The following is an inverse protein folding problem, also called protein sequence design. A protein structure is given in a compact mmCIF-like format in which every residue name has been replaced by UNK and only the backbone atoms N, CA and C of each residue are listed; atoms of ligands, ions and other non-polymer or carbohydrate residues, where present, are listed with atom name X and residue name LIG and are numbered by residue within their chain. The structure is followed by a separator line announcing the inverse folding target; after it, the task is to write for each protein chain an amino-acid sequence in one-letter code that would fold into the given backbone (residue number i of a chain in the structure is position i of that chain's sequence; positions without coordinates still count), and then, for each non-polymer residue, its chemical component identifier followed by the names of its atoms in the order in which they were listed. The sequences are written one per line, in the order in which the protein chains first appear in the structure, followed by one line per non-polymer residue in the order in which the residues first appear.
data_IF_942223162782
#
_entry.id   IF_942223162782
#
_cell.length_a   1.000
_cell.length_b   1.000
_cell.length_c   1.000
_cell.angle_alpha   90.00
_cell.angle_beta   90.00
_cell.angle_gamma   90.00
#
_symmetry.space_group_name_H-M   'P 1'
#
loop_
_entity.id
_entity.type
_entity.pdbx_description
1 polymer ?
#
# COMPACT_ATOMS: atom_id res chain seq x y z
N UNK A 1 13.49 -0.69 -8.35
CA UNK A 1 12.26 -1.82 -7.55
C UNK A 1 11.01 -1.81 -7.48
N UNK A 2 10.09 -2.97 -6.96
CA UNK A 2 9.09 -2.59 -7.40
C UNK A 2 8.20 -2.28 -6.17
N UNK A 3 6.51 -1.50 -6.23
CA UNK A 3 6.29 -1.12 -4.81
C UNK A 3 5.56 -2.03 -3.90
N UNK A 4 5.97 -1.98 -2.68
CA UNK A 4 5.51 -3.22 -1.76
C UNK A 4 3.44 -3.43 -1.86
N UNK A 5 3.18 -4.43 -1.74
CA UNK A 5 2.08 -5.04 -1.89
C UNK A 5 1.30 -4.46 -3.18
N UNK A 6 1.92 -4.47 -4.43
CA UNK A 6 1.05 -3.91 -5.63
C UNK A 6 1.58 -4.93 -6.95
N UNK A 7 0.09 -5.04 -7.27
CA UNK A 7 -0.17 -6.44 -8.08
C UNK A 7 0.31 -5.61 -9.72
N UNK A 8 1.33 -6.89 -10.62
CA UNK A 8 1.92 -6.40 -11.70
C UNK A 8 1.51 -7.15 -12.42
N UNK A 9 0.85 -6.74 -13.78
CA UNK A 9 0.94 -8.35 -14.84
C UNK A 9 2.31 -8.34 -15.73
N UNK A 10 2.95 -9.18 -15.57
CA UNK A 10 4.22 -9.73 -16.69
C UNK A 10 3.96 -10.44 -17.30
N UNK A 11 4.28 -10.03 -18.35
CA UNK A 11 4.21 -10.26 -19.79
C UNK A 11 5.54 -10.79 -20.00
N UNK A 12 5.39 -12.23 -20.94
CA UNK A 12 6.38 -13.33 -21.25
C UNK A 12 6.13 -13.36 -22.98
N UNK A 13 7.33 -13.32 -23.36
CA UNK A 13 7.41 -13.96 -24.98
C UNK A 13 8.82 -14.49 -25.13
N UNK A 14 8.91 -15.65 -25.82
CA UNK A 14 9.88 -16.70 -26.24
C UNK A 14 10.10 -15.85 -27.64
N UNK A 15 11.44 -15.31 -28.06
CA UNK A 15 12.08 -14.93 -28.93
C UNK A 15 13.31 -15.67 -29.57
N UNK A 16 13.36 -16.16 -30.70
CA UNK A 16 14.59 -17.06 -31.46
C UNK A 16 15.31 -16.26 -32.29
N UNK A 17 15.02 -15.17 -32.74
CA UNK A 17 15.59 -14.31 -33.67
C UNK A 17 15.55 -12.73 -32.94
N UNK A 18 16.64 -12.19 -32.97
CA UNK A 18 16.48 -10.68 -31.97
C UNK A 18 16.71 -9.76 -33.53
N UNK A 19 17.73 -9.44 -34.37
CA UNK A 19 17.47 -8.75 -35.17
C UNK A 19 18.02 -9.64 -36.76
N UNK A 20 17.75 -8.99 -37.65
CA UNK A 20 17.48 -7.43 -38.46
C UNK A 20 15.43 -7.67 -37.49
N UNK A 21 14.48 -8.70 -37.78
CA UNK A 21 13.62 -8.93 -37.17
C UNK A 21 13.41 -9.76 -36.14
N UNK A 22 12.85 -9.09 -35.15
CA UNK A 22 12.13 -9.30 -33.82
C UNK A 22 10.94 -10.99 -34.06
N UNK A 23 11.92 -12.19 -33.93
CA UNK A 23 10.59 -13.16 -34.30
C UNK A 23 10.45 -13.58 -32.78
N UNK A 24 9.25 -13.37 -31.88
CA UNK A 24 8.80 -13.96 -30.84
C UNK A 24 7.28 -14.47 -30.74
N UNK A 25 7.07 -15.40 -29.68
CA UNK A 25 6.07 -15.89 -29.69
C UNK A 25 4.65 -14.70 -29.27
N UNK A 26 3.66 -15.33 -29.54
CA UNK A 26 2.75 -14.70 -28.68
C UNK A 26 2.91 -14.37 -27.02
N UNK A 27 2.58 -13.70 -26.95
CA UNK A 27 2.73 -13.39 -24.87
C UNK A 27 1.78 -14.15 -23.85
N UNK A 28 2.84 -14.82 -23.47
CA UNK A 28 2.11 -15.43 -21.94
C UNK A 28 2.01 -14.49 -20.94
N UNK A 29 0.76 -14.38 -20.24
CA UNK A 29 0.41 -13.70 -19.20
C UNK A 29 0.49 -14.00 -17.91
N UNK A 30 1.11 -13.59 -16.78
CA UNK A 30 0.49 -14.21 -15.40
C UNK A 30 0.48 -12.97 -14.91
N UNK A 31 -0.16 -12.58 -13.83
CA UNK A 31 -0.15 -11.73 -12.81
C UNK A 31 0.16 -12.24 -10.88
N UNK A 32 1.26 -11.18 -10.70
CA UNK A 32 1.68 -11.12 -9.40
C UNK A 32 1.73 -10.21 -8.14
N UNK A 33 1.41 -10.60 -7.07
CA UNK A 33 1.72 -8.85 -6.13
C UNK A 33 2.84 -9.57 -5.37
N UNK A 34 3.50 -8.09 -5.03
CA UNK A 34 4.84 -8.18 -3.99
C UNK A 34 4.66 -8.57 -2.55
N UNK A 35 4.90 -8.71 -1.84
CA UNK A 35 4.87 -8.72 -0.50
C UNK A 35 4.31 -7.77 0.39
N UNK A 36 3.95 -7.77 1.10
CA UNK A 36 3.80 -6.03 2.28
C UNK A 36 4.95 -5.76 2.63
N UNK A 37 4.80 -4.70 3.16
CA UNK A 37 6.42 -3.86 3.99
C UNK A 37 5.46 -3.92 5.72
N UNK A 38 6.54 -4.44 6.30
CA UNK A 38 6.12 -4.72 8.15
C UNK A 38 5.26 -3.36 8.37
N UNK A 39 5.96 -2.47 8.39
CA UNK A 39 5.09 -1.25 8.94
C UNK A 39 4.82 -0.19 8.34
N UNK A 40 4.29 -0.52 6.72
CA UNK A 40 3.93 0.80 5.68
C UNK A 40 3.04 1.29 6.58
N UNK A 41 1.78 -0.21 7.11
CA UNK A 41 0.46 0.44 7.40
C UNK A 41 0.37 1.34 9.18
N UNK A 42 1.46 1.29 9.38
CA UNK A 42 1.60 1.95 11.02
C UNK A 42 1.52 3.55 11.06
N UNK A 43 0.84 3.61 11.74
CA UNK A 43 0.45 5.39 11.94
C UNK A 43 1.82 5.75 12.90
N UNK A 44 2.72 6.80 11.79
CA UNK A 44 4.36 7.29 12.36
C UNK A 44 4.15 8.67 12.48
N UNK A 45 3.87 8.81 14.25
CA UNK A 45 3.51 10.16 14.55
C UNK A 45 2.80 9.89 16.15
N UNK A 46 3.14 11.52 16.34
CA UNK A 46 1.91 11.57 17.60
C UNK A 46 0.23 11.40 17.18
N UNK A 47 -0.54 10.49 18.14
CA UNK A 47 -1.74 10.99 18.20
C UNK A 47 -2.58 12.11 19.12
N UNK A 48 -2.33 13.54 18.55
CA UNK A 48 -2.93 14.41 18.94
C UNK A 48 -4.51 14.74 18.69
N UNK A 49 -4.57 15.95 19.99
CA UNK A 49 -6.13 15.98 20.23
C UNK A 49 -6.64 17.45 20.83
N UNK A 50 -7.62 17.90 20.56
CA UNK A 50 -8.29 19.45 20.99
C UNK A 50 -9.39 18.73 21.05
N UNK A 51 -9.81 19.24 22.55
CA UNK A 51 -10.93 19.53 23.22
C UNK A 51 -11.56 20.66 23.55
N UNK A 52 -12.68 20.58 22.67
CA UNK A 52 -13.44 22.06 22.59
C UNK A 52 -14.81 22.64 23.89
N UNK A 53 -15.35 23.30 23.53
CA UNK A 53 -16.08 23.78 25.12
C UNK A 53 -17.43 23.20 25.53
N UNK A 54 -17.65 21.98 24.51
CA UNK A 54 -18.70 21.20 24.21
C UNK A 54 -18.44 19.68 24.93
N UNK A 55 -17.12 19.65 25.42
CA UNK A 55 -16.71 18.56 25.91
C UNK A 55 -16.14 17.60 24.42
N UNK A 56 -16.14 17.99 23.21
CA UNK A 56 -15.93 17.26 22.25
C UNK A 56 -14.50 16.67 21.98
N UNK A 57 -14.05 15.78 22.07
CA UNK A 57 -12.57 15.60 21.52
C UNK A 57 -12.21 15.45 20.26
N UNK A 58 -11.68 15.71 19.27
CA UNK A 58 -11.18 15.73 17.84
C UNK A 58 -9.92 15.08 18.33
N UNK A 59 -9.57 14.05 18.07
CA UNK A 59 -8.48 12.99 17.24
C UNK A 59 -7.97 13.70 15.83
N UNK A 60 -6.75 13.34 16.08
CA UNK A 60 -6.10 13.80 14.98
C UNK A 60 -4.77 13.23 14.75
N UNK A 61 -4.52 12.54 13.63
CA UNK A 61 -2.96 11.60 13.45
C UNK A 61 -2.44 11.86 12.09
N UNK A 62 -1.44 11.41 11.46
CA UNK A 62 -0.93 11.51 9.99
C UNK A 62 -1.13 10.23 10.01
N UNK A 63 -2.27 10.69 8.30
CA UNK A 63 -2.30 8.71 7.39
C UNK A 63 -0.66 7.98 7.11
N UNK A 64 -0.85 7.33 7.09
CA UNK A 64 0.65 6.41 6.39
C UNK A 64 0.82 7.05 4.86
N UNK A 65 2.08 7.41 4.87
CA UNK A 65 1.95 8.14 3.48
C UNK A 65 2.20 7.03 2.01
N UNK A 66 2.46 5.79 2.61
CA UNK A 66 3.09 4.62 1.45
C UNK A 66 2.24 3.23 2.52
N UNK A 67 1.05 3.36 2.38
CA UNK A 67 0.26 2.03 3.24
C UNK A 67 0.59 1.00 1.79
N UNK A 68 0.26 -0.54 2.40
CA UNK A 68 0.31 -1.61 2.01
C UNK A 68 -0.74 -1.70 0.75
N UNK A 69 -0.96 -1.00 0.20
CA UNK A 69 -2.47 -0.56 -1.33
C UNK A 69 -2.91 0.53 -0.34
N UNK A 70 -3.95 0.35 0.33
CA UNK A 70 -4.61 0.91 0.51
C UNK A 70 -5.55 1.06 2.18
N UNK A 71 -5.63 2.33 2.95
CA UNK A 71 -6.35 1.97 4.31
C UNK A 71 -7.62 2.28 4.21
N UNK A 72 -8.43 1.47 4.40
CA UNK A 72 -10.03 1.21 4.18
C UNK A 72 -10.66 1.76 5.71
N UNK A 73 -10.01 2.10 6.93
CA UNK A 73 -10.42 2.20 7.99
C UNK A 73 -9.76 2.31 8.92
N UNK A 74 -9.92 2.76 10.24
CA UNK A 74 -8.93 3.46 11.12
C UNK A 74 -10.05 3.15 12.83
N UNK A 75 -9.76 2.24 13.57
CA UNK A 75 -9.78 1.51 14.47
C UNK A 75 -9.75 2.24 15.64
N UNK A 76 -10.49 3.44 16.97
CA UNK A 76 -10.14 4.12 17.92
C UNK A 76 -10.49 3.10 18.90
N UNK A 77 -9.41 3.07 19.91
CA UNK A 77 -9.71 2.30 21.49
C UNK A 77 -9.23 3.45 22.36
N UNK A 78 -10.37 3.57 22.99
CA UNK A 78 -10.28 4.70 24.10
C UNK A 78 -10.50 3.93 25.83
N UNK A 79 -10.24 4.26 26.86
CA UNK A 79 -10.39 4.14 27.89
C UNK A 79 -10.45 5.11 28.95
N UNK A 80 -11.37 5.85 29.87
CA UNK A 80 -11.37 6.46 30.89
C UNK A 80 -10.88 5.69 32.32
N UNK A 81 -9.64 5.82 32.81
CA UNK A 81 -9.54 5.10 33.84
C UNK A 81 -10.43 5.79 35.70
N UNK A 82 -10.85 4.89 35.94
CA UNK A 82 -11.53 5.58 37.54
C UNK A 82 -10.83 5.54 38.27
#
# INVERSE_FOLDING_TARGET
GLRHFTGNRIELQACNQDAPEERCSVAAYVSARTMPEAKADDIIGPVTHEIFENNVVHLMWQEPKEPNGLIVLYEVSYRRYG
#
